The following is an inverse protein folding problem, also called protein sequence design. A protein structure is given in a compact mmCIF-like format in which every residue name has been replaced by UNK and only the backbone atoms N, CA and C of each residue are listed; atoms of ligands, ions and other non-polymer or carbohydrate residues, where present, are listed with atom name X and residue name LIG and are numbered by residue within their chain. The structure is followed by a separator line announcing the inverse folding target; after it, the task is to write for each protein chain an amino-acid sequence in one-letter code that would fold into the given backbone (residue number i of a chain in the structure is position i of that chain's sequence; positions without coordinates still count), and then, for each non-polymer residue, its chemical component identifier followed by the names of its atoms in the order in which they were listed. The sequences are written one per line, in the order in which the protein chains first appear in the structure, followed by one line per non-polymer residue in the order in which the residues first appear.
data_IF_798208078203
#
_entry.id   IF_798208078203
#
_cell.length_a   1.000
_cell.length_b   1.000
_cell.length_c   1.000
_cell.angle_alpha   90.00
_cell.angle_beta   90.00
_cell.angle_gamma   90.00
#
_symmetry.space_group_name_H-M   'P 1'
#
loop_
_entity.id
_entity.type
_entity.pdbx_description
1 polymer ?
#
# COMPACT_ATOMS: atom_id res chain seq x y z
N UNK A 1 -19.64 13.52 2.49
CA UNK A 1 -17.94 12.40 3.45
C UNK A 1 -17.07 13.45 2.25
N UNK A 2 -15.70 13.28 2.10
CA UNK A 2 -14.61 13.70 1.27
C UNK A 2 -14.21 12.32 1.33
N UNK A 3 -14.26 11.99 -0.14
CA UNK A 3 -13.07 10.66 -0.58
C UNK A 3 -12.27 10.42 -0.92
N UNK A 4 -11.46 10.34 -0.06
CA UNK A 4 -10.23 9.79 0.49
C UNK A 4 -9.43 9.54 -0.42
N UNK A 5 -10.13 8.96 -0.98
CA UNK A 5 -9.85 7.88 -2.26
C UNK A 5 -8.66 8.72 -3.55
N UNK A 6 -8.92 9.46 -3.89
CA UNK A 6 -8.73 11.13 -4.88
C UNK A 6 -7.41 11.44 -5.05
N UNK A 7 -6.99 11.31 -3.12
CA UNK A 7 -5.64 11.70 -3.33
C UNK A 7 -4.85 10.52 -3.89
N UNK A 8 -5.17 9.65 -3.69
CA UNK A 8 -3.76 8.72 -4.08
C UNK A 8 -3.30 8.72 -5.54
N UNK A 9 -4.69 8.75 -6.71
CA UNK A 9 -4.40 8.90 -7.94
C UNK A 9 -3.29 9.58 -8.73
N UNK A 10 -2.27 8.93 -9.30
CA UNK A 10 -1.29 9.39 -9.74
C UNK A 10 0.12 9.84 -8.99
N UNK A 11 -0.15 9.30 -7.82
CA UNK A 11 0.51 9.26 -6.51
C UNK A 11 1.88 8.24 -6.78
N UNK A 12 3.24 8.33 -6.64
CA UNK A 12 4.32 7.14 -6.60
C UNK A 12 4.49 7.20 -5.01
N UNK A 13 4.08 5.72 -4.17
CA UNK A 13 3.86 5.44 -2.98
C UNK A 13 4.73 4.45 -2.25
N UNK A 14 5.85 4.82 -1.13
CA UNK A 14 5.90 3.86 -0.50
C UNK A 14 5.82 3.38 0.77
N UNK A 15 5.43 1.37 0.77
CA UNK A 15 4.93 1.54 1.91
C UNK A 15 5.50 0.30 2.81
N UNK A 16 5.83 0.69 3.85
CA UNK A 16 6.90 -0.39 4.78
C UNK A 16 6.02 -1.32 4.95
N UNK A 17 6.60 -2.67 5.44
CA UNK A 17 6.07 -3.40 6.22
C UNK A 17 4.37 -3.94 4.75
N UNK A 18 5.12 -3.30 3.76
CA UNK A 18 3.29 -3.65 2.55
C UNK A 18 3.53 -5.33 2.44
N UNK A 19 3.96 -6.05 2.85
CA UNK A 19 3.83 -7.69 2.37
C UNK A 19 3.13 -8.32 3.30
N UNK A 20 3.47 -7.55 4.48
CA UNK A 20 2.64 -8.06 5.76
C UNK A 20 0.92 -8.17 5.80
N UNK A 21 0.41 -8.62 7.17
CA UNK A 21 -1.19 -8.74 6.84
C UNK A 21 -2.06 -7.62 6.11
N UNK A 22 -1.71 -6.41 7.02
CA UNK A 22 -2.53 -5.27 7.11
C UNK A 22 -1.52 -4.34 5.76
N UNK A 23 -0.18 -4.44 5.53
CA UNK A 23 0.28 -3.64 4.82
C UNK A 23 0.04 -4.46 2.83
N UNK A 24 -0.13 -5.50 2.77
CA UNK A 24 -0.78 -6.16 1.64
C UNK A 24 -1.91 -5.53 0.99
N UNK A 25 -2.87 -5.46 1.67
CA UNK A 25 -4.13 -5.02 2.11
C UNK A 25 -4.12 -3.44 1.60
N UNK A 26 -3.19 -2.56 2.49
CA UNK A 26 -3.70 -1.34 2.16
C UNK A 26 -2.32 -1.16 0.68
N UNK A 27 -1.46 -1.72 0.10
CA UNK A 27 -0.47 -1.94 -1.04
C UNK A 27 -1.75 -2.00 -1.97
N UNK A 28 -2.43 -3.04 -2.20
CA UNK A 28 -3.69 -3.46 -2.90
C UNK A 28 -4.68 -1.57 -2.76
N UNK A 29 -5.46 -1.74 -1.91
CA UNK A 29 -6.34 -0.47 -2.04
C UNK A 29 -5.80 0.41 -2.19
N UNK A 30 -4.47 0.82 -2.41
CA UNK A 30 -3.31 1.68 -2.97
C UNK A 30 -3.48 2.17 -4.67
N UNK A 31 -3.12 0.57 -4.78
CA UNK A 31 -3.05 0.12 -6.43
C UNK A 31 -4.33 0.56 -7.24
N UNK A 32 -5.36 -0.24 -6.37
CA UNK A 32 -7.04 0.34 -6.72
C UNK A 32 -7.63 1.42 -6.36
N UNK A 33 -7.21 2.63 -5.94
CA UNK A 33 -7.24 4.25 -5.78
C UNK A 33 -6.65 5.05 -7.20
N UNK A 34 -5.62 3.99 -8.08
CA UNK A 34 -5.05 4.51 -8.82
C UNK A 34 -3.77 5.41 -8.79
N UNK A 35 -3.31 4.89 -7.75
CA UNK A 35 -1.95 5.00 -7.50
C UNK A 35 -0.62 4.76 -8.95
N UNK A 36 -0.14 5.47 -9.16
CA UNK A 36 1.00 5.36 -10.16
C UNK A 36 2.07 4.12 -10.21
N UNK A 37 2.16 4.04 -9.00
CA UNK A 37 3.19 3.42 -8.36
C UNK A 37 2.91 2.91 -7.12
N UNK A 38 2.97 1.71 -6.46
CA UNK A 38 2.83 1.58 -5.03
C UNK A 38 4.23 0.64 -5.22
N UNK A 39 5.47 0.70 -3.94
CA UNK A 39 7.31 0.40 -3.78
C UNK A 39 6.36 -0.37 -2.53
N UNK A 40 6.70 -1.56 -2.10
CA UNK A 40 6.66 -2.59 -1.22
C UNK A 40 8.07 -2.73 -0.35
N UNK A 41 8.24 -1.87 0.62
CA UNK A 41 9.77 -2.49 1.47
C UNK A 41 8.97 -3.28 2.68
N UNK A 42 9.44 -4.38 2.56
CA UNK A 42 9.27 -5.66 3.73
C UNK A 42 10.29 -6.09 3.92
N UNK A 43 10.79 -6.49 5.05
CA UNK A 43 11.80 -7.49 5.57
C UNK A 43 11.12 -8.85 6.14
N UNK A 44 10.27 -9.10 5.71
CA UNK A 44 9.50 -10.00 6.24
C UNK A 44 9.93 -11.02 7.55
N UNK A 45 10.25 -10.14 8.67
CA UNK A 45 10.41 -10.99 9.74
C UNK A 45 8.92 -11.33 10.58
N UNK A 46 8.20 -10.71 10.30
CA UNK A 46 7.14 -10.81 10.94
C UNK A 46 6.35 -12.17 10.66
N UNK A 47 6.38 -12.85 9.29
CA UNK A 47 6.41 -13.84 8.96
C UNK A 47 6.30 -15.59 9.26
N UNK A 48 7.21 -15.21 10.98
CA UNK A 48 7.60 -16.46 11.52
C UNK A 48 6.30 -17.16 12.20
N UNK A 49 5.53 -17.78 11.97
CA UNK A 49 5.02 -18.64 12.64
C UNK A 49 4.14 -19.73 11.64
#
# INVERSE_FOLDING_TARGET
MTNHIDLYEGQIILVTGGAGAIGSNLSRSLAEAGAAKVIILDDLSASYK
#
